data_IF_774432930011
#
_entry.id   IF_774432930011
#
_cell.length_a   1.000
_cell.length_b   1.000
_cell.length_c   1.000
_cell.angle_alpha   90.00
_cell.angle_beta   90.00
_cell.angle_gamma   90.00
#
_symmetry.space_group_name_H-M   'P 1'
#
loop_
_entity.id
_entity.type
_entity.pdbx_description
1 polymer ?
#
# COMPACT_ATOMS: atom_id res chain seq x y z
N UNK A 1 -1.16 -7.32 19.49
CA UNK A 1 -0.68 -5.94 18.42
C UNK A 1 0.54 -6.65 17.86
N UNK A 2 0.39 -6.94 16.67
CA UNK A 2 1.72 -7.50 16.09
C UNK A 2 3.12 -6.52 15.80
N UNK A 3 4.38 -6.47 16.28
CA UNK A 3 5.27 -6.07 16.48
C UNK A 3 5.96 -5.21 15.41
N UNK A 4 5.52 -4.01 15.17
CA UNK A 4 5.98 -2.84 14.17
C UNK A 4 7.62 -2.46 14.45
N UNK A 5 8.11 -2.38 13.54
CA UNK A 5 9.29 -2.63 13.76
C UNK A 5 9.77 -0.74 14.56
N UNK A 6 10.74 -0.93 15.24
CA UNK A 6 11.57 0.45 16.23
C UNK A 6 11.41 2.05 15.28
N UNK A 7 11.85 1.57 13.74
CA UNK A 7 11.80 2.70 13.49
C UNK A 7 10.64 3.57 12.67
N UNK A 8 9.64 2.53 12.90
CA UNK A 8 8.58 2.64 11.97
C UNK A 8 7.17 2.66 13.27
N UNK A 9 7.10 2.93 14.46
CA UNK A 9 6.53 3.28 15.39
C UNK A 9 5.23 4.36 15.07
N UNK A 10 4.15 4.18 15.26
CA UNK A 10 3.05 5.16 14.81
C UNK A 10 2.99 6.19 15.44
N UNK A 11 3.11 7.79 15.57
CA UNK A 11 2.84 8.63 15.73
C UNK A 11 1.63 8.78 16.53
N UNK A 12 1.80 9.79 17.30
CA UNK A 12 0.05 9.92 18.07
C UNK A 12 -0.62 10.79 17.04
N UNK A 13 -2.12 9.83 17.14
CA UNK A 13 -3.39 10.28 15.48
C UNK A 13 -2.83 9.59 14.41
N UNK A 14 -1.44 8.82 14.63
CA UNK A 14 -1.72 8.12 13.14
C UNK A 14 -2.94 6.98 13.19
N UNK A 15 -3.27 6.54 12.08
CA UNK A 15 -4.49 5.22 11.91
C UNK A 15 -3.57 3.76 11.84
N UNK A 16 -4.25 3.50 12.56
CA UNK A 16 -3.08 2.37 12.52
C UNK A 16 -4.48 0.89 13.09
N UNK A 17 -4.25 0.08 11.70
CA UNK A 17 -5.21 -1.02 11.18
C UNK A 17 -5.04 -1.92 11.85
N UNK A 18 -5.14 -2.76 13.19
CA UNK A 18 -5.01 -3.85 13.66
C UNK A 18 -5.88 -5.53 13.66
N UNK A 19 -7.19 -4.99 12.43
CA UNK A 19 -8.26 -6.39 12.15
C UNK A 19 -8.04 -6.75 11.41
N UNK A 20 -7.69 -6.43 9.91
CA UNK A 20 -7.14 -6.99 9.01
C UNK A 20 -6.71 -8.11 8.88
N UNK A 21 -7.31 -9.54 8.38
CA UNK A 21 -7.70 -10.40 8.11
C UNK A 21 -7.08 -10.99 7.08
N UNK A 22 -6.87 -10.35 5.73
CA UNK A 22 -6.18 -10.89 4.16
C UNK A 22 -4.84 -10.48 4.40
N UNK A 23 -4.34 -10.18 3.12
CA UNK A 23 -3.56 -9.93 2.21
C UNK A 23 -3.47 -8.45 1.55
N UNK A 24 -5.10 -8.03 1.20
CA UNK A 24 -5.27 -6.47 1.09
C UNK A 24 -5.32 -6.05 2.32
N UNK A 25 -4.64 -4.42 2.68
CA UNK A 25 -5.33 -3.83 3.77
C UNK A 25 -6.67 -3.30 4.23
N UNK A 26 -7.41 -3.74 3.33
CA UNK A 26 -8.86 -3.54 3.41
C UNK A 26 -9.79 -4.44 4.05
N UNK A 27 -9.00 -6.00 3.53
CA UNK A 27 -9.38 -7.23 3.92
C UNK A 27 -10.12 -7.38 5.48
N UNK A 28 -11.39 -7.44 5.88
CA UNK A 28 -11.42 -7.41 7.26
C UNK A 28 -11.29 -5.78 7.77
N UNK A 29 -11.15 -5.49 7.29
CA UNK A 29 -10.63 -3.84 7.67
C UNK A 29 -11.05 -3.01 8.05
N UNK A 30 -11.19 -1.83 8.60
CA UNK A 30 -12.16 -0.20 8.96
C UNK A 30 -11.47 0.68 7.75
N UNK A 31 -10.26 0.40 7.36
CA UNK A 31 -9.43 1.27 6.25
C UNK A 31 -10.41 2.03 5.34
N UNK A 32 -11.29 1.45 4.73
CA UNK A 32 -12.39 2.35 3.39
C UNK A 32 -12.82 3.17 4.79
N UNK A 33 -13.40 2.20 5.44
CA UNK A 33 -14.34 3.60 5.89
C UNK A 33 -13.66 4.64 6.68
N UNK A 34 -12.63 4.34 7.33
CA UNK A 34 -12.04 5.39 7.97
C UNK A 34 -11.48 6.42 6.26
N UNK A 35 -10.88 6.09 4.84
CA UNK A 35 -10.46 7.20 4.10
C UNK A 35 -11.80 7.63 3.93
N UNK A 36 -13.32 6.91 3.25
CA UNK A 36 -14.18 7.67 2.82
C UNK A 36 -14.69 8.97 4.03
N UNK A 37 -14.63 8.94 5.51
CA UNK A 37 -15.12 9.81 6.26
C UNK A 37 -14.39 10.79 6.09
N UNK A 38 -13.19 10.59 5.68
CA UNK A 38 -11.87 11.62 5.71
C UNK A 38 -11.61 12.00 4.38
N UNK A 39 -12.52 12.17 3.68
CA UNK A 39 -12.67 12.27 1.80
C UNK A 39 -11.02 12.31 1.36
N UNK A 40 -10.24 10.87 1.43
CA UNK A 40 -9.00 10.71 0.88
C UNK A 40 -9.92 9.89 -0.03
N UNK A 41 -9.25 10.23 -1.69
CA UNK A 41 -9.16 9.69 -2.93
C UNK A 41 -8.11 9.20 -3.34
N UNK A 42 -7.13 9.35 -2.60
CA UNK A 42 -5.26 9.20 -3.39
C UNK A 42 -4.53 7.90 -2.24
N UNK A 43 -4.07 7.34 -2.47
CA UNK A 43 -3.54 6.14 -2.02
C UNK A 43 -2.10 6.27 -2.27
N UNK A 44 -0.84 6.60 -1.31
CA UNK A 44 0.39 5.59 -1.66
C UNK A 44 0.63 4.47 -1.03
N UNK A 45 1.19 3.50 -1.46
CA UNK A 45 1.49 2.20 -1.22
C UNK A 45 2.99 1.98 -0.96
N UNK A 46 3.60 1.10 0.60
CA UNK A 46 5.10 0.99 0.77
C UNK A 46 4.60 -0.16 1.22
N UNK A 47 6.23 -1.14 1.42
CA UNK A 47 6.16 -2.18 2.63
C UNK A 47 6.36 -3.32 1.91
N UNK A 48 5.55 -4.55 2.71
CA UNK A 48 5.84 -6.23 2.46
C UNK A 48 4.86 -6.68 2.44
N UNK A 49 4.74 -7.69 1.51
CA UNK A 49 5.80 -8.24 0.09
C UNK A 49 4.61 -7.47 -1.03
N UNK A 50 5.61 -7.16 -2.05
CA UNK A 50 5.17 -6.42 -3.42
C UNK A 50 4.07 -7.18 -4.24
N UNK A 51 4.45 -7.99 -4.52
CA UNK A 51 3.46 -9.57 -4.99
C UNK A 51 2.28 -9.94 -4.39
N UNK A 52 2.43 -9.49 -3.59
CA UNK A 52 1.31 -10.06 -2.17
C UNK A 52 0.47 -8.85 -1.40
N UNK A 53 0.21 -8.70 -0.42
CA UNK A 53 0.43 -7.65 0.29
C UNK A 53 -0.15 -6.40 -0.62
N UNK A 54 0.70 -5.13 -1.03
CA UNK A 54 0.70 -4.40 -1.62
C UNK A 54 0.14 -4.50 -3.04
N UNK A 55 0.22 -6.04 -3.71
CA UNK A 55 -0.56 -5.72 -4.44
C UNK A 55 -1.91 -6.10 -4.25
N UNK A 56 -2.53 -6.85 -3.34
CA UNK A 56 -3.65 -7.36 -3.14
C UNK A 56 -4.09 -6.32 -2.78
N UNK A 57 -3.87 -4.84 -2.31
CA UNK A 57 -4.18 -3.56 -1.64
C UNK A 57 -4.34 -2.92 -2.88
N UNK A 58 -3.71 -2.43 -3.89
CA UNK A 58 -3.33 -2.19 -4.79
C UNK A 58 -4.47 -2.20 -5.56
N UNK A 59 -5.05 -3.20 -6.15
CA UNK A 59 -5.93 -4.23 -6.90
C UNK A 59 -7.38 -3.56 -6.49
N UNK A 60 -7.76 -4.10 -5.17
CA UNK A 60 -8.54 -3.66 -4.45
C UNK A 60 -8.76 -2.18 -4.27
N UNK A 61 -8.05 -1.38 -4.17
CA UNK A 61 -8.33 0.02 -3.85
C UNK A 61 -8.58 0.71 -5.25
N UNK A 62 -7.60 -0.32 -6.66
CA UNK A 62 -8.54 0.20 -7.75
C UNK A 62 -10.02 -0.11 -7.98
N UNK A 63 -10.41 -1.16 -7.80
CA UNK A 63 -11.84 -1.49 -8.05
C UNK A 63 -12.98 -0.71 -6.88
N UNK A 64 -12.05 -0.07 -5.48
CA UNK A 64 -12.68 1.00 -4.96
C UNK A 64 -12.50 1.95 -4.87
N UNK A 65 -11.97 2.40 -6.42
CA UNK A 65 -12.10 3.78 -7.04
C UNK A 65 -10.98 4.77 -6.41
N UNK A 66 -9.81 4.50 -5.93
CA UNK A 66 -8.80 5.40 -5.00
C UNK A 66 -7.91 5.32 -6.64
N UNK A 67 -7.47 6.82 -5.63
CA UNK A 67 -6.33 6.90 -6.98
C UNK A 67 -4.90 6.27 -6.14
N UNK A 68 -3.79 5.30 -7.08
CA UNK A 68 -3.20 4.74 -6.04
C UNK A 68 -1.49 4.64 -6.94
N UNK A 69 -0.78 4.84 -6.02
CA UNK A 69 0.61 5.21 -6.45
C UNK A 69 1.48 3.94 -5.57
N UNK A 70 2.71 3.03 -6.08
CA UNK A 70 3.14 2.02 -5.13
C UNK A 70 4.78 3.27 -5.26
N UNK A 71 5.35 3.51 -4.11
CA UNK A 71 6.47 3.81 -3.65
C UNK A 71 7.32 2.53 -4.12
N UNK A 72 7.84 2.62 -5.16
CA UNK A 72 8.51 1.30 -5.34
C UNK A 72 9.95 1.00 -4.99
N UNK A 73 10.45 2.10 -4.77
CA UNK A 73 11.74 1.64 -3.99
C UNK A 73 11.20 1.83 -2.57
N UNK A 74 10.46 2.34 -1.82
CA UNK A 74 9.47 1.89 -0.54
C UNK A 74 8.89 0.82 -0.71
N UNK A 75 9.23 -0.89 -1.32
CA UNK A 75 8.19 -1.91 -1.39
C UNK A 75 9.57 -2.98 -1.48
N UNK A 76 9.37 -3.74 -0.90
CA UNK A 76 10.28 -5.20 -1.38
C UNK A 76 9.46 -6.46 -1.31
N UNK A 77 9.92 -7.64 -2.52
CA UNK A 77 9.38 -8.86 -2.77
C UNK A 77 10.54 -9.73 -2.17
N UNK A 78 9.77 -11.14 -2.21
CA UNK A 78 11.07 -12.16 -1.68
C UNK A 78 12.28 -12.79 -2.36
N UNK A 79 11.77 -12.20 -3.61
CA UNK A 79 13.29 -12.43 -4.81
C UNK A 79 13.45 -11.18 -5.87
N UNK A 80 14.50 -10.63 -6.72
CA UNK A 80 14.49 -9.42 -7.48
C UNK A 80 13.36 -10.18 -8.63
N UNK A 81 12.75 -11.52 -9.10
CA UNK A 81 12.41 -11.42 -10.22
C UNK A 81 10.80 -11.00 -9.63
N UNK A 82 10.29 -11.42 -8.69
CA UNK A 82 9.06 -11.14 -8.18
C UNK A 82 8.85 -9.59 -8.30
N UNK A 83 10.13 -8.93 -7.62
CA UNK A 83 9.69 -7.45 -7.50
C UNK A 83 10.17 -6.79 -9.18
N UNK A 84 10.80 -7.25 -9.93
CA UNK A 84 10.51 -7.00 -11.68
C UNK A 84 9.61 -7.14 -12.13
N UNK A 85 8.71 -8.32 -12.20
CA UNK A 85 7.62 -9.07 -12.86
C UNK A 85 6.10 -7.79 -12.19
N UNK A 86 6.32 -7.77 -11.16
CA UNK A 86 5.02 -6.57 -10.45
C UNK A 86 5.33 -5.69 -11.18
N UNK A 87 6.40 -5.08 -11.19
CA UNK A 87 6.87 -3.65 -11.45
C UNK A 87 6.76 -3.64 -13.18
N UNK A 88 6.90 -4.70 -14.36
CA UNK A 88 6.61 -4.30 -15.31
C UNK A 88 5.28 -4.70 -16.04
N UNK A 89 5.16 -6.18 -15.29
CA UNK A 89 3.99 -6.81 -16.04
C UNK A 89 2.44 -6.02 -14.87
N UNK A 90 2.58 -6.08 -14.21
CA UNK A 90 1.03 -5.51 -13.04
C UNK A 90 1.04 -4.54 -12.95
N UNK A 91 1.82 -3.42 -12.53
CA UNK A 91 1.48 -2.19 -11.78
C UNK A 91 0.69 -1.30 -12.30
N UNK A 92 1.39 -1.00 -13.58
CA UNK A 92 0.28 -0.25 -15.20
C UNK A 92 -1.32 -0.44 -14.73
N UNK A 93 -1.42 -1.96 -14.95
CA UNK A 93 -2.91 -2.05 -15.01
C UNK A 93 -3.75 -1.54 -13.75
N UNK A 94 -3.33 -1.41 -12.54
CA UNK A 94 -4.08 -0.78 -11.18
C UNK A 94 -3.65 0.27 -11.07
N UNK A 95 -2.60 1.08 -11.05
CA UNK A 95 -1.94 2.26 -10.39
C UNK A 95 -0.86 2.60 -10.96
N UNK A 96 -0.17 3.40 -10.85
CA UNK A 96 1.17 3.76 -11.14
C UNK A 96 2.33 3.75 -9.77
N UNK A 97 3.40 3.49 -10.52
CA UNK A 97 4.76 3.69 -9.62
C UNK A 97 5.64 4.55 -9.54
N UNK A 98 6.35 5.11 -8.43
CA UNK A 98 6.72 6.25 -8.56
C UNK A 98 7.78 6.02 -7.35
N UNK A 99 9.01 7.19 -7.46
CA UNK A 99 10.11 6.83 -6.45
C UNK A 99 10.10 7.64 -5.16
N UNK A 100 10.95 7.43 -4.15
CA UNK A 100 10.41 8.06 -2.75
C UNK A 100 10.66 9.86 -3.50
N UNK A 101 11.71 9.99 -4.01
CA UNK A 101 11.99 11.49 -4.34
C UNK A 101 10.85 11.98 -5.63
N UNK A 102 10.05 11.69 -5.67
CA UNK A 102 8.88 12.02 -6.77
C UNK A 102 7.71 12.22 -5.72
N UNK A 103 8.18 11.66 -4.66
CA UNK A 103 7.04 12.18 -3.36
C UNK A 103 7.52 13.27 -2.99
N UNK A 104 8.44 13.80 -2.32
CA UNK A 104 8.95 14.50 -2.07
C UNK A 104 8.36 16.09 -2.93
N UNK A 105 7.63 15.72 -4.03
CA UNK A 105 7.75 17.04 -4.87
C UNK A 105 6.25 17.02 -5.12
N UNK A 106 5.13 16.40 -4.64
CA UNK A 106 3.65 16.74 -4.25
C UNK A 106 3.27 17.24 -3.15
#
# INVERSE_FOLDING_TARGET
MANIHPNFQPKAGEFVISERSGASAFAGSSLDSYLRNNNITTLYLAGFATHVCVESTLREAHDKGYTTYVVTDATGAFTQQQQTYFEDEILHHFGKGILVEAFDAI
#
